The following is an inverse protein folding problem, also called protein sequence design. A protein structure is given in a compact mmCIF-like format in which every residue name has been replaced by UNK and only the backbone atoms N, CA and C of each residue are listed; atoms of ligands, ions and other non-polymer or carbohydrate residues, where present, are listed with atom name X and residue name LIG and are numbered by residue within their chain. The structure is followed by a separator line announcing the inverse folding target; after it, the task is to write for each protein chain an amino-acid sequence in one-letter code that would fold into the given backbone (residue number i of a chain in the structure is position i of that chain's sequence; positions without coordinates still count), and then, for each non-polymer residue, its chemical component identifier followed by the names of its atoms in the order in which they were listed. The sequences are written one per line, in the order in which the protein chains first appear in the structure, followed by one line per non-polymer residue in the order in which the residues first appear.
data_IF_138113167811
#
_entry.id   IF_138113167811
#
_cell.length_a   1.000
_cell.length_b   1.000
_cell.length_c   1.000
_cell.angle_alpha   90.00
_cell.angle_beta   90.00
_cell.angle_gamma   90.00
#
_symmetry.space_group_name_H-M   'P 1'
#
loop_
_entity.id
_entity.type
_entity.pdbx_description
1 polymer ?
#
# COMPACT_ATOMS: atom_id res chain seq x y z
N UNK A 1 -5.33 -0.31 19.51
CA UNK A 1 -4.46 -1.56 19.08
C UNK A 1 -5.55 -2.41 18.24
N UNK A 2 -5.51 -2.01 17.16
CA UNK A 2 -6.75 -3.20 16.20
C UNK A 2 -6.15 -2.32 14.79
N UNK A 3 -4.83 -2.40 14.02
CA UNK A 3 -4.77 -2.32 12.81
C UNK A 3 -5.19 -3.36 12.13
N UNK A 4 -6.76 -2.81 11.52
CA UNK A 4 -7.17 -4.14 10.83
C UNK A 4 -6.71 -5.11 9.55
N UNK A 5 -6.14 -5.89 9.65
CA UNK A 5 -5.30 -6.79 9.38
C UNK A 5 -6.30 -7.33 7.85
N UNK A 6 -5.73 -6.48 6.99
CA UNK A 6 -5.63 -6.16 5.27
C UNK A 6 -7.04 -5.50 4.94
N UNK A 7 -7.08 -4.44 5.73
CA UNK A 7 -7.90 -3.24 5.76
C UNK A 7 -7.18 -2.68 3.92
N UNK A 8 -8.30 -2.40 2.98
CA UNK A 8 -7.44 -1.52 1.62
C UNK A 8 -7.18 -0.11 2.10
N UNK A 9 -5.74 0.06 1.68
CA UNK A 9 -5.35 0.99 1.88
C UNK A 9 -5.70 2.44 0.73
N UNK A 10 -6.11 3.57 1.24
CA UNK A 10 -6.89 4.37 0.69
C UNK A 10 -5.97 5.46 0.23
N UNK A 11 -5.07 6.23 -0.79
CA UNK A 11 -4.54 7.40 -1.10
C UNK A 11 -4.82 8.58 -1.93
N UNK A 12 -5.26 9.46 -1.48
CA UNK A 12 -5.48 10.77 -2.16
C UNK A 12 -4.56 11.47 -2.85
N UNK A 13 -4.36 11.81 -3.66
CA UNK A 13 -3.52 13.03 -4.53
C UNK A 13 -3.61 14.02 -4.88
N UNK A 14 -3.90 14.63 -4.11
CA UNK A 14 -4.04 15.83 -4.12
C UNK A 14 -3.44 17.07 -5.26
N UNK A 15 -1.76 17.00 -5.58
CA UNK A 15 -1.74 17.77 -6.11
C UNK A 15 -1.56 17.94 -7.67
N UNK A 16 -1.74 18.52 -8.60
CA UNK A 16 -1.71 18.37 -10.34
C UNK A 16 -0.48 18.26 -11.02
N UNK A 17 -0.56 17.64 -11.52
CA UNK A 17 0.85 16.96 -12.66
C UNK A 17 1.29 15.73 -12.01
N UNK A 18 1.36 15.20 -10.63
CA UNK A 18 1.79 13.84 -9.83
C UNK A 18 1.57 12.66 -11.01
N UNK A 19 2.01 11.90 -11.10
CA UNK A 19 2.37 10.51 -12.19
C UNK A 19 2.91 9.30 -11.73
N UNK A 20 3.79 9.38 -10.11
CA UNK A 20 3.97 9.02 -9.39
C UNK A 20 3.83 8.39 -7.87
N UNK A 21 3.34 7.54 -6.89
CA UNK A 21 3.43 7.89 -5.57
C UNK A 21 4.06 6.55 -4.90
N UNK A 22 5.03 6.68 -3.93
CA UNK A 22 5.20 5.82 -3.01
C UNK A 22 4.08 5.48 -1.61
N UNK A 23 3.42 4.15 -1.86
CA UNK A 23 3.25 3.58 -0.78
C UNK A 23 4.17 2.86 -0.19
N UNK A 24 3.56 3.33 1.52
CA UNK A 24 4.52 2.75 2.87
C UNK A 24 4.21 2.23 3.74
N UNK A 25 4.95 1.84 4.49
CA UNK A 25 3.75 0.91 5.97
C UNK A 25 3.06 -0.15 5.41
N UNK A 26 3.71 -0.93 4.87
CA UNK A 26 3.03 -1.91 4.38
C UNK A 26 3.88 -3.21 4.94
N UNK A 27 2.72 -4.38 5.13
CA UNK A 27 3.48 -5.18 6.19
C UNK A 27 4.70 -5.90 5.02
N UNK A 28 5.67 -6.65 5.82
CA UNK A 28 6.37 -7.31 4.93
C UNK A 28 6.09 -8.66 4.08
N UNK A 29 7.34 -8.93 3.40
CA UNK A 29 6.63 -10.64 2.91
C UNK A 29 4.95 -10.88 2.36
N UNK A 30 4.69 -9.75 1.89
CA UNK A 30 3.46 -9.52 1.78
C UNK A 30 2.87 -9.04 0.47
N UNK A 31 1.72 -10.16 -0.23
CA UNK A 31 1.58 -9.70 -1.42
C UNK A 31 -0.19 -8.66 -1.43
N UNK A 32 0.26 -7.44 -1.77
CA UNK A 32 -0.73 -6.77 -2.32
C UNK A 32 -1.36 -6.74 -4.30
N UNK A 33 -2.20 -6.47 -4.13
CA UNK A 33 -3.35 -5.93 -5.25
C UNK A 33 -3.17 -4.47 -5.64
N UNK A 34 -2.62 -3.07 -6.29
CA UNK A 34 -2.33 -2.16 -6.39
C UNK A 34 -3.60 -2.06 -7.62
N UNK A 35 -4.40 -0.76 -7.64
CA UNK A 35 -5.10 -0.04 -8.65
C UNK A 35 -5.10 1.27 -8.62
N UNK A 36 -5.85 2.15 -9.02
CA UNK A 36 -5.79 3.60 -9.19
C UNK A 36 -6.77 4.09 -9.79
N UNK A 37 -7.74 5.04 -9.62
CA UNK A 37 -8.81 5.85 -10.04
C UNK A 37 -8.70 6.85 -10.48
N UNK A 38 -8.94 7.93 -11.01
CA UNK A 38 -9.33 9.33 -11.49
C UNK A 38 -10.69 9.32 -10.20
N UNK A 39 -10.06 10.52 -9.31
CA UNK A 39 -10.67 11.90 -8.26
C UNK A 39 -11.27 12.44 -9.31
N UNK A 40 -12.72 12.58 -9.16
CA UNK A 40 -13.65 13.37 -9.70
C UNK A 40 -14.49 14.25 -8.50
N UNK A 41 -14.92 15.28 -8.92
CA UNK A 41 -16.18 16.01 -8.06
C UNK A 41 -17.10 15.15 -7.98
N UNK A 42 -17.52 14.57 -9.20
CA UNK A 42 -18.69 13.67 -9.07
C UNK A 42 -18.66 12.39 -8.10
N UNK A 43 -17.63 11.97 -7.76
CA UNK A 43 -16.99 11.25 -7.35
C UNK A 43 -16.18 10.24 -8.20
N UNK A 44 -15.70 9.19 -7.72
CA UNK A 44 -14.24 8.04 -7.97
C UNK A 44 -14.62 7.64 -9.74
N UNK A 45 -13.99 7.87 -10.45
CA UNK A 45 -13.82 7.15 -11.75
C UNK A 45 -13.69 5.49 -11.63
N UNK A 46 -14.01 4.66 -13.01
CA UNK A 46 -13.54 3.42 -12.63
C UNK A 46 -12.24 3.12 -12.14
N UNK A 47 -11.86 2.07 -11.28
CA UNK A 47 -10.49 1.69 -11.31
C UNK A 47 -9.67 1.12 -12.11
N UNK A 48 -8.46 0.87 -12.17
CA UNK A 48 -7.67 0.44 -13.16
C UNK A 48 -7.94 -1.19 -13.12
N UNK A 49 -7.32 -1.95 -14.02
CA UNK A 49 -6.82 -3.53 -14.22
C UNK A 49 -5.85 -3.28 -12.24
N UNK A 50 -5.59 -4.47 -11.59
CA UNK A 50 -5.21 -4.42 -10.51
C UNK A 50 -3.66 -5.08 -11.11
N UNK A 51 -2.52 -4.51 -10.39
CA UNK A 51 -1.50 -4.98 -10.57
C UNK A 51 -0.69 -5.66 -9.09
N UNK A 52 -0.43 -6.83 -9.14
CA UNK A 52 -0.18 -7.64 -8.21
C UNK A 52 1.41 -7.18 -7.73
N UNK A 53 1.99 -7.21 -6.51
CA UNK A 53 3.15 -7.09 -6.42
C UNK A 53 3.55 -7.67 -4.62
N UNK A 54 4.72 -7.69 -4.66
CA UNK A 54 5.29 -7.91 -3.30
C UNK A 54 5.93 -7.73 -2.04
N UNK A 55 5.95 -7.19 -1.31
CA UNK A 55 6.62 -6.80 -0.56
C UNK A 55 8.42 -7.38 -0.19
N UNK A 56 9.59 -6.69 0.11
CA UNK A 56 10.58 -7.33 0.24
C UNK A 56 10.13 -7.95 1.71
N UNK A 57 10.76 -9.28 2.28
CA UNK A 57 10.80 -9.71 3.64
C UNK A 57 11.32 -8.42 4.64
N UNK A 58 11.03 -8.87 5.82
CA UNK A 58 11.73 -8.08 6.99
C UNK A 58 13.27 -8.59 6.83
N UNK A 59 13.72 -7.56 7.21
CA UNK A 59 15.45 -7.88 8.03
C UNK A 59 15.32 -8.94 9.28
N UNK A 60 16.08 -9.99 9.59
CA UNK A 60 16.25 -10.50 10.83
C UNK A 60 16.59 -9.45 11.61
N UNK A 61 15.40 -9.84 12.77
CA UNK A 61 15.94 -9.26 14.18
C UNK A 61 17.23 -9.49 14.57
N UNK A 62 17.89 -8.97 15.40
CA UNK A 62 19.32 -9.17 15.99
C UNK A 62 18.59 -10.34 17.14
N UNK A 63 19.65 -11.39 16.66
CA UNK A 63 19.02 -12.72 17.34
C UNK A 63 18.81 -12.29 19.36
N UNK A 64 18.38 -12.38 20.70
CA UNK A 64 17.78 -12.39 21.47
C UNK A 64 18.63 -13.34 22.22
N UNK A 65 20.23 -13.68 22.98
CA UNK A 65 20.66 -14.51 23.43
C UNK A 65 20.24 -14.55 25.00
N UNK A 66 19.26 -15.62 25.53
CA UNK A 66 18.61 -15.97 26.42
C UNK A 66 20.35 -17.06 27.02
N UNK A 67 20.61 -15.88 28.12
CA UNK A 67 21.43 -16.66 28.83
C UNK A 67 21.41 -16.93 30.39
#
# INVERSE_FOLDING_TARGET
GKDLLNEPIRRDVHEEGVLAINISGLQPDTTYHVQVAALTRKGDGDRSLPVKVRTPGGVPNRPEVNI
#
